data_IF_799645336837
#
_entry.id   IF_799645336837
#
_cell.length_a   1.000
_cell.length_b   1.000
_cell.length_c   1.000
_cell.angle_alpha   90.00
_cell.angle_beta   90.00
_cell.angle_gamma   90.00
#
_symmetry.space_group_name_H-M   'P 1'
#
loop_
_entity.id
_entity.type
_entity.pdbx_description
1 polymer ?
#
# COMPACT_ATOMS: atom_id res chain seq x y z
N UNK A 1 -1.73 34.17 8.72
CA UNK A 1 -2.01 33.77 7.45
C UNK A 1 -1.46 32.90 7.35
N UNK A 2 -2.31 31.95 6.72
CA UNK A 2 -1.95 30.48 5.98
C UNK A 2 -1.66 30.48 4.87
N UNK A 3 -0.23 30.52 4.38
CA UNK A 3 0.40 30.10 3.53
C UNK A 3 0.27 28.73 2.68
N UNK A 4 -0.37 28.67 1.69
CA UNK A 4 -0.46 27.73 0.51
C UNK A 4 0.99 27.45 0.04
N UNK A 5 1.86 26.33 0.22
CA UNK A 5 2.71 26.20 -0.65
C UNK A 5 2.70 25.04 -1.90
N UNK A 6 3.12 25.63 -3.19
CA UNK A 6 2.80 24.96 -4.18
C UNK A 6 2.97 23.57 -4.39
N UNK A 7 2.04 23.10 -4.80
CA UNK A 7 2.00 21.62 -4.93
C UNK A 7 3.31 21.12 -5.86
N UNK A 8 3.90 19.95 -5.08
CA UNK A 8 5.53 19.41 -6.12
C UNK A 8 4.97 18.15 -6.53
N UNK A 9 5.53 18.24 -7.79
CA UNK A 9 5.68 16.03 -8.41
C UNK A 9 6.44 15.70 -7.77
N UNK A 10 6.02 14.40 -7.07
CA UNK A 10 7.02 13.47 -6.92
C UNK A 10 7.58 12.63 -7.70
N UNK A 11 8.87 12.03 -7.92
CA UNK A 11 9.27 11.29 -8.67
C UNK A 11 8.96 9.90 -9.10
N UNK A 12 7.69 9.86 -8.58
CA UNK A 12 6.73 8.67 -9.52
C UNK A 12 6.19 9.26 -10.79
N UNK A 13 5.88 10.30 -10.39
CA UNK A 13 5.49 11.27 -12.32
C UNK A 13 7.27 11.19 -13.30
N UNK A 14 8.31 11.24 -12.85
CA UNK A 14 9.61 11.37 -13.42
C UNK A 14 9.82 10.32 -14.39
N UNK A 15 10.51 10.40 -15.58
CA UNK A 15 10.49 9.46 -16.42
C UNK A 15 11.70 8.29 -15.91
N UNK A 16 12.41 8.15 -15.28
CA UNK A 16 13.50 7.10 -14.90
C UNK A 16 12.30 6.16 -13.58
N UNK A 17 11.51 6.85 -13.15
CA UNK A 17 10.45 6.26 -12.39
C UNK A 17 9.80 5.22 -13.32
N UNK A 18 9.17 5.97 -14.32
CA UNK A 18 8.06 5.49 -15.04
C UNK A 18 8.24 4.71 -16.37
N UNK A 19 9.56 4.93 -16.56
CA UNK A 19 10.89 3.53 -17.65
C UNK A 19 10.67 2.44 -16.38
N UNK A 20 11.10 2.07 -15.23
CA UNK A 20 11.25 1.30 -14.84
C UNK A 20 9.81 0.35 -13.96
N UNK A 21 8.68 1.05 -13.92
CA UNK A 21 7.70 0.91 -14.00
C UNK A 21 7.19 -0.40 -14.95
N UNK A 22 7.43 0.74 -16.16
CA UNK A 22 6.87 -0.04 -17.57
C UNK A 22 7.29 -1.35 -17.79
N UNK A 23 8.55 -1.30 -18.16
CA UNK A 23 9.55 -2.45 -17.90
C UNK A 23 8.85 -3.65 -16.87
N UNK A 24 8.68 -3.37 -15.72
CA UNK A 24 8.49 -4.10 -14.53
C UNK A 24 6.68 -4.79 -14.84
N UNK A 25 6.16 -3.74 -15.37
CA UNK A 25 4.57 -4.19 -15.53
C UNK A 25 4.82 -5.01 -16.90
N UNK A 26 5.51 -4.52 -17.83
CA UNK A 26 5.35 -6.03 -18.98
C UNK A 26 6.22 -7.47 -18.40
N UNK A 27 6.50 -7.23 -17.64
CA UNK A 27 7.38 -8.86 -17.22
C UNK A 27 6.06 -9.39 -16.39
N UNK A 28 5.31 -8.42 -15.03
CA UNK A 28 3.86 -8.92 -14.63
C UNK A 28 2.92 -9.51 -16.12
N UNK A 29 2.52 -8.53 -16.97
CA UNK A 29 1.57 -9.19 -17.66
C UNK A 29 2.23 -10.43 -19.10
N UNK A 30 3.62 -10.49 -18.90
CA UNK A 30 3.79 -11.49 -19.79
C UNK A 30 3.73 -12.95 -19.08
N UNK A 31 3.91 -12.26 -17.43
CA UNK A 31 3.80 -14.06 -16.50
C UNK A 31 2.32 -14.05 -16.98
N UNK A 32 1.21 -13.25 -16.58
CA UNK A 32 0.12 -13.23 -16.76
C UNK A 32 -0.79 -14.20 -17.80
N UNK A 33 -0.08 -13.55 -18.53
CA UNK A 33 -0.57 -14.44 -20.35
C UNK A 33 0.10 -15.49 -20.27
N UNK A 34 1.54 -16.10 -19.96
CA UNK A 34 2.34 -17.29 -19.89
C UNK A 34 1.03 -18.13 -18.70
N UNK A 35 0.90 -17.51 -17.50
CA UNK A 35 0.26 -18.52 -16.51
C UNK A 35 -1.38 -19.02 -17.36
N UNK A 36 -1.99 -18.05 -18.07
CA UNK A 36 -3.46 -18.32 -18.67
C UNK A 36 -3.33 -19.67 -19.04
N UNK A 37 -2.78 -19.06 -20.17
CA UNK A 37 -2.35 -19.97 -21.58
C UNK A 37 -1.83 -21.83 -20.72
N UNK A 38 -1.07 -21.67 -19.70
CA UNK A 38 -0.80 -22.91 -18.86
C UNK A 38 -2.15 -23.77 -18.08
N UNK A 39 -3.03 -22.57 -17.56
CA UNK A 39 -3.98 -22.96 -16.76
C UNK A 39 -5.43 -23.28 -17.64
N UNK A 40 -5.44 -22.61 -18.67
CA UNK A 40 -6.75 -22.29 -19.07
C UNK A 40 -6.46 -23.62 -20.68
N UNK A 41 -7.22 -24.70 -20.23
CA UNK A 41 -7.88 -25.82 -20.94
C UNK A 41 -8.22 -25.95 -22.34
N UNK A 42 -9.07 -24.55 -22.36
CA UNK A 42 -9.39 -23.96 -23.57
C UNK A 42 -8.57 -22.76 -24.28
N UNK A 43 -8.36 -22.48 -25.09
CA UNK A 43 -8.08 -21.94 -25.93
C UNK A 43 -9.00 -20.84 -26.06
N UNK A 44 -8.14 -19.63 -25.09
CA UNK A 44 -8.94 -18.33 -25.56
C UNK A 44 -7.87 -17.70 -26.98
N UNK A 45 -8.86 -17.53 -27.77
CA UNK A 45 -8.14 -16.94 -29.05
C UNK A 45 -7.46 -15.70 -28.85
N UNK A 46 -7.76 -15.22 -27.89
CA UNK A 46 -6.72 -14.10 -27.31
C UNK A 46 -5.14 -13.96 -26.91
N UNK A 47 -4.97 -14.85 -26.60
CA UNK A 47 -3.74 -15.20 -25.67
C UNK A 47 -2.48 -14.63 -26.70
N UNK A 48 -2.43 -15.41 -27.79
CA UNK A 48 -1.72 -15.07 -29.09
C UNK A 48 -1.10 -13.62 -29.22
N UNK A 49 -2.99 -13.02 -28.98
CA UNK A 49 -2.83 -11.55 -29.58
C UNK A 49 -2.18 -11.08 -28.54
N UNK A 50 -2.62 -10.90 -27.37
CA UNK A 50 -1.56 -10.08 -26.12
C UNK A 50 -0.32 -10.47 -26.17
N UNK A 51 0.10 -11.91 -26.40
CA UNK A 51 1.93 -12.21 -26.61
C UNK A 51 2.51 -10.80 -27.57
N UNK A 52 1.52 -10.81 -28.87
CA UNK A 52 1.61 -9.54 -29.93
C UNK A 52 1.71 -8.58 -29.38
N UNK A 53 0.83 -7.90 -28.82
CA UNK A 53 0.67 -6.83 -27.55
C UNK A 53 2.28 -6.52 -27.30
N UNK A 54 2.56 -7.11 -26.59
CA UNK A 54 3.49 -7.66 -25.67
C UNK A 54 4.93 -7.43 -26.38
N UNK A 55 4.97 -8.05 -27.74
CA UNK A 55 6.12 -7.84 -28.38
C UNK A 55 6.39 -6.30 -28.66
N UNK A 56 4.70 -5.67 -29.21
CA UNK A 56 5.29 -4.73 -29.97
C UNK A 56 5.21 -3.72 -28.87
N UNK A 57 4.75 -3.28 -27.56
CA UNK A 57 5.12 -2.64 -26.83
C UNK A 57 6.68 -2.52 -26.79
N UNK A 58 7.17 -3.85 -26.54
CA UNK A 58 8.81 -4.32 -26.10
C UNK A 58 9.50 -3.50 -27.20
N UNK A 59 9.05 -3.70 -28.21
CA UNK A 59 9.74 -3.40 -29.77
C UNK A 59 9.35 -1.19 -29.57
N UNK A 60 8.27 -1.27 -29.32
CA UNK A 60 8.19 0.50 -29.38
C UNK A 60 8.77 0.69 -27.95
N UNK A 61 9.33 0.23 -27.08
CA UNK A 61 10.24 1.24 -26.31
C UNK A 61 11.63 1.28 -26.01
N UNK A 62 11.96 -0.43 -27.26
CA UNK A 62 13.54 -0.03 -27.54
C UNK A 62 13.97 0.93 -29.71
N UNK A 63 12.78 1.46 -29.75
CA UNK A 63 13.10 1.99 -30.64
C UNK A 63 13.08 3.12 -30.54
N UNK A 64 12.88 3.63 -28.91
CA UNK A 64 13.19 5.02 -28.09
C UNK A 64 14.64 5.26 -28.36
N UNK A 65 15.29 6.25 -29.07
CA UNK A 65 16.28 6.39 -28.63
C UNK A 65 16.75 7.63 -27.47
N UNK A 66 16.65 6.68 -26.51
CA UNK A 66 16.94 7.11 -25.13
C UNK A 66 17.74 6.36 -24.27
N UNK A 67 19.00 6.63 -23.62
CA UNK A 67 19.92 6.78 -22.70
C UNK A 67 19.61 5.27 -22.11
N UNK A 68 18.69 5.81 -21.04
CA UNK A 68 18.11 5.59 -19.78
C UNK A 68 17.52 3.80 -20.10
N UNK A 69 16.47 4.08 -21.39
CA UNK A 69 16.37 2.64 -22.28
C UNK A 69 17.38 1.88 -22.67
N UNK A 70 18.70 2.44 -23.19
CA UNK A 70 19.79 1.86 -23.35
C UNK A 70 20.40 0.74 -22.63
N UNK A 71 20.20 1.32 -21.25
CA UNK A 71 20.66 0.39 -20.17
C UNK A 71 20.03 -0.51 -19.97
N UNK A 72 18.85 -0.71 -20.55
CA UNK A 72 17.44 -1.63 -20.21
C UNK A 72 17.29 -2.63 -21.61
N UNK A 73 17.99 -2.58 -22.67
CA UNK A 73 17.86 -3.22 -23.44
C UNK A 73 18.75 -4.27 -23.49
N UNK A 74 19.48 -5.10 -22.43
CA UNK A 74 19.33 -6.33 -22.36
C UNK A 74 18.58 -7.18 -21.51
N UNK A 75 17.18 -6.22 -20.51
CA UNK A 75 16.01 -7.28 -19.98
C UNK A 75 15.05 -6.90 -21.30
N UNK A 76 14.81 -5.77 -22.22
CA UNK A 76 13.82 -5.62 -22.90
C UNK A 76 14.34 -7.10 -24.05
N UNK A 77 15.18 -7.32 -24.49
CA UNK A 77 15.80 -8.68 -25.10
C UNK A 77 15.43 -9.71 -24.22
N UNK A 78 15.51 -9.65 -22.97
CA UNK A 78 15.17 -11.02 -22.43
C UNK A 78 13.79 -10.98 -22.80
N UNK A 79 12.72 -10.15 -22.44
CA UNK A 79 11.57 -10.25 -22.60
C UNK A 79 10.76 -10.39 -23.69
N UNK A 80 11.39 -9.62 -24.79
CA UNK A 80 11.41 -10.37 -26.48
C UNK A 80 11.07 -11.99 -26.79
N UNK A 81 12.67 -12.23 -25.84
CA UNK A 81 13.10 -13.58 -26.33
C UNK A 81 11.98 -14.76 -25.54
N UNK A 82 11.15 -14.62 -24.46
CA UNK A 82 10.80 -14.71 -23.84
C UNK A 82 9.40 -15.17 -24.38
N UNK A 83 9.02 -13.74 -25.22
CA UNK A 83 7.70 -13.53 -26.17
C UNK A 83 7.73 -14.69 -26.90
N UNK A 84 8.79 -14.52 -27.94
CA UNK A 84 8.68 -15.74 -28.82
C UNK A 84 9.02 -17.16 -29.34
N UNK A 85 9.53 -17.36 -28.07
CA UNK A 85 9.65 -18.65 -27.33
C UNK A 85 8.51 -19.43 -27.08
N UNK A 86 7.50 -18.25 -26.62
CA UNK A 86 5.86 -18.62 -26.30
C UNK A 86 5.23 -18.86 -27.19
N UNK A 87 5.32 -17.98 -28.25
CA UNK A 87 4.76 -18.02 -29.41
C UNK A 87 4.78 -19.19 -30.16
N UNK A 88 6.07 -19.43 -30.41
CA UNK A 88 6.66 -20.63 -30.91
C UNK A 88 6.31 -22.18 -30.40
N UNK A 89 5.95 -22.05 -29.11
CA UNK A 89 5.55 -23.11 -28.81
C UNK A 89 4.48 -24.49 -28.65
N UNK A 90 4.77 -25.07 -28.95
CA UNK A 90 3.92 -26.71 -29.54
C UNK A 90 3.56 -27.19 -28.88
N UNK A 91 3.90 -27.05 -27.26
CA UNK A 91 3.64 -27.99 -26.62
C UNK A 91 3.18 -27.17 -25.17
N UNK A 92 2.18 -27.88 -23.96
CA UNK A 92 1.86 -27.59 -22.77
C UNK A 92 3.59 -26.97 -21.82
N UNK A 93 4.18 -28.37 -22.06
CA UNK A 93 5.36 -28.51 -21.58
C UNK A 93 6.84 -27.83 -21.80
N UNK A 94 6.26 -27.35 -23.22
CA UNK A 94 7.48 -26.28 -23.16
C UNK A 94 6.94 -24.55 -22.47
N UNK A 95 6.06 -24.36 -22.90
CA UNK A 95 5.23 -23.16 -21.93
C UNK A 95 5.52 -23.43 -20.12
N UNK A 96 5.38 -24.61 -19.64
CA UNK A 96 5.68 -24.08 -18.42
C UNK A 96 7.31 -24.53 -18.47
N UNK A 97 8.08 -24.89 -18.91
CA UNK A 97 9.64 -24.89 -18.90
C UNK A 97 10.00 -23.39 -19.44
N UNK A 98 9.00 -22.74 -19.99
CA UNK A 98 10.04 -21.46 -20.42
C UNK A 98 8.93 -20.56 -19.62
N UNK A 99 7.84 -20.43 -18.65
CA UNK A 99 7.61 -20.04 -17.60
C UNK A 99 8.21 -20.21 -16.43
N UNK A 100 8.97 -21.41 -15.99
CA UNK A 100 9.66 -21.85 -14.80
C UNK A 100 10.90 -20.72 -15.14
N UNK A 101 11.72 -20.92 -16.48
CA UNK A 101 12.77 -20.28 -16.51
C UNK A 101 12.61 -18.87 -16.55
N UNK A 102 11.49 -18.47 -17.03
CA UNK A 102 11.29 -16.82 -16.86
C UNK A 102 11.16 -16.22 -15.57
N UNK A 103 9.88 -17.31 -15.12
CA UNK A 103 9.91 -16.57 -13.10
C UNK A 103 11.65 -16.41 -12.59
N UNK A 104 12.51 -17.43 -13.12
CA UNK A 104 13.92 -17.42 -12.20
C UNK A 104 14.45 -16.25 -12.48
N UNK A 105 14.22 -15.76 -14.11
CA UNK A 105 15.56 -14.58 -14.78
C UNK A 105 14.08 -13.40 -13.89
N UNK A 106 13.48 -13.17 -14.36
CA UNK A 106 12.66 -12.21 -14.01
C UNK A 106 12.74 -11.55 -12.60
N UNK A 107 12.95 -12.65 -11.63
CA UNK A 107 12.46 -12.28 -10.45
C UNK A 107 14.19 -11.10 -9.73
N UNK A 108 15.21 -11.38 -9.87
CA UNK A 108 16.28 -10.92 -9.91
C UNK A 108 16.20 -9.23 -10.62
N UNK A 109 15.07 -9.49 -11.72
CA UNK A 109 15.15 -7.78 -12.40
C UNK A 109 13.98 -7.34 -11.68
N UNK A 110 13.26 -7.36 -11.28
CA UNK A 110 12.03 -6.89 -10.33
C UNK A 110 12.57 -6.98 -9.12
N UNK A 111 13.26 -7.26 -8.46
CA UNK A 111 14.23 -6.97 -6.97
C UNK A 111 15.14 -5.54 -7.37
N UNK A 112 15.72 -5.48 -8.28
CA UNK A 112 16.44 -4.45 -8.57
C UNK A 112 15.18 -3.06 -8.92
N UNK A 113 14.89 -3.84 -10.00
CA UNK A 113 13.78 -2.31 -9.86
C UNK A 113 12.95 -1.72 -8.93
N UNK A 114 12.43 -2.63 -8.13
CA UNK A 114 11.95 -2.40 -6.53
C UNK A 114 12.90 -1.62 -6.18
N UNK A 115 14.08 -2.11 -5.52
CA UNK A 115 14.73 -0.91 -5.27
C UNK A 115 15.15 0.06 -5.37
N UNK A 116 15.38 0.12 -6.48
CA UNK A 116 15.38 1.70 -7.70
C UNK A 116 14.55 2.70 -7.02
N UNK A 117 13.13 1.85 -7.83
CA UNK A 117 12.25 2.69 -7.19
C UNK A 117 11.88 3.18 -6.17
N UNK A 118 12.17 2.20 -4.88
CA UNK A 118 11.57 2.43 -3.83
C UNK A 118 12.91 4.40 -3.33
N UNK A 119 14.26 4.00 -3.66
CA UNK A 119 15.47 4.86 -3.99
C UNK A 119 14.99 5.86 -4.04
N UNK A 120 14.69 5.72 -5.59
CA UNK A 120 13.86 7.43 -6.27
C UNK A 120 13.00 7.47 -5.23
N UNK A 121 11.82 6.97 -5.17
CA UNK A 121 10.72 7.98 -4.02
C UNK A 121 11.28 8.34 -3.14
N UNK A 122 12.20 7.66 -2.06
CA UNK A 122 12.29 8.35 -1.01
C UNK A 122 13.46 9.23 -0.91
N UNK A 123 14.03 9.49 -1.76
CA UNK A 123 15.56 10.43 -2.39
C UNK A 123 14.55 11.95 -2.75
N UNK A 124 13.13 11.19 -3.59
CA UNK A 124 12.38 12.53 -3.61
C UNK A 124 11.89 13.41 -2.71
N UNK A 125 10.68 12.36 -1.66
CA UNK A 125 10.56 12.86 -0.84
C UNK A 125 11.14 13.49 0.71
N UNK A 126 12.71 13.34 0.49
CA UNK A 126 13.61 13.64 1.22
C UNK A 126 14.24 15.09 0.95
N UNK A 127 14.26 15.32 -0.65
CA UNK A 127 14.42 16.76 -1.49
C UNK A 127 13.38 17.62 -1.21
N UNK A 128 11.70 17.04 -1.30
CA UNK A 128 10.37 17.84 -1.23
C UNK A 128 10.46 18.41 0.06
N UNK A 129 10.89 17.73 0.99
CA UNK A 129 10.26 18.19 2.33
C UNK A 129 11.16 18.64 3.23
N UNK A 130 12.90 18.11 2.48
CA UNK A 130 13.83 19.19 2.90
C UNK A 130 14.18 20.65 2.24
N UNK A 131 13.29 20.81 1.28
CA UNK A 131 12.90 22.07 0.38
C UNK A 131 11.89 23.12 1.73
N UNK A 132 10.88 22.34 1.54
CA UNK A 132 9.93 22.76 2.60
C UNK A 132 10.10 23.10 3.54
N UNK A 133 11.11 22.55 4.34
CA UNK A 133 11.79 22.75 5.86
C UNK A 133 12.66 24.14 5.86
N UNK A 134 13.29 24.09 4.85
CA UNK A 134 14.16 25.22 4.81
C UNK A 134 13.69 26.31 3.96
N UNK A 135 12.76 26.41 2.95
CA UNK A 135 11.98 27.24 2.61
C UNK A 135 10.66 28.52 3.33
N UNK A 136 10.07 27.36 4.55
CA UNK A 136 8.69 27.64 4.65
C UNK A 136 8.87 27.48 6.29
N UNK A 137 10.29 27.27 6.61
CA UNK A 137 10.59 26.88 8.34
C UNK A 137 9.60 26.06 8.64
N UNK A 138 9.38 24.72 7.60
CA UNK A 138 8.74 23.80 8.49
C UNK A 138 9.10 23.14 9.77
N UNK A 139 7.90 22.99 10.90
CA UNK A 139 8.79 22.62 12.15
C UNK A 139 7.77 21.35 12.66
N UNK A 140 8.68 20.10 12.61
CA UNK A 140 7.89 19.23 12.83
C UNK A 140 6.64 18.82 13.94
N UNK A 141 6.74 19.41 14.69
CA UNK A 141 5.92 19.47 16.47
C UNK A 141 4.59 20.22 15.79
N UNK A 142 5.07 21.22 14.65
CA UNK A 142 3.83 21.90 14.23
C UNK A 142 3.02 21.78 12.92
N UNK A 143 3.97 20.57 12.65
CA UNK A 143 3.20 19.94 11.14
C UNK A 143 2.65 19.03 11.72
N UNK A 144 1.73 18.25 10.24
CA UNK A 144 0.56 16.90 10.17
C UNK A 144 0.83 16.81 8.76
N UNK A 145 1.25 15.08 8.72
CA UNK A 145 1.29 14.82 7.37
C UNK A 145 0.00 13.95 7.40
N UNK A 146 -0.51 14.20 6.10
CA UNK A 146 -2.05 13.18 5.34
C UNK A 146 -1.14 12.40 4.55
N UNK A 147 -1.55 11.11 4.45
CA UNK A 147 -1.31 9.97 3.54
C UNK A 147 -2.45 9.85 2.88
N UNK A 148 -2.31 10.23 1.38
CA UNK A 148 -3.64 9.33 1.02
C UNK A 148 -3.57 8.18 0.01
N UNK A 149 -4.73 6.99 0.35
CA UNK A 149 -4.33 6.08 -0.17
C UNK A 149 -5.78 5.24 -1.29
N UNK A 150 -5.60 4.67 -2.20
CA UNK A 150 -6.54 4.15 -2.96
C UNK A 150 -7.26 3.13 -2.01
N UNK A 151 -7.22 2.11 -1.49
CA UNK A 151 -7.20 0.60 -0.32
C UNK A 151 -6.42 1.02 0.53
N UNK A 152 -6.65 0.24 1.69
CA UNK A 152 -5.90 -0.22 3.19
C UNK A 152 -4.82 0.47 3.26
N UNK A 153 -4.67 0.86 4.61
CA UNK A 153 -3.23 1.93 5.09
C UNK A 153 -2.22 0.01 4.84
N UNK A 154 -1.49 0.44 3.37
CA UNK A 154 -0.70 -0.82 3.21
C UNK A 154 0.45 -0.71 4.21
N UNK A 155 0.24 -2.06 5.16
CA UNK A 155 1.24 -1.82 6.06
C UNK A 155 2.79 -2.18 5.04
N UNK A 156 3.29 -1.27 5.31
CA UNK A 156 4.85 -1.09 4.80
C UNK A 156 4.94 0.00 3.86
N UNK A 157 3.79 1.26 3.59
CA UNK A 157 4.16 2.06 2.69
C UNK A 157 5.49 2.65 2.77
N UNK A 158 6.35 3.17 1.91
CA UNK A 158 7.41 3.62 1.84
C UNK A 158 7.67 5.36 2.36
N UNK A 159 6.35 6.01 2.12
CA UNK A 159 5.94 7.36 2.51
C UNK A 159 5.90 6.84 3.89
N UNK A 160 5.39 6.61 4.38
CA UNK A 160 4.74 5.99 5.75
C UNK A 160 5.75 6.06 6.72
N UNK A 161 6.78 4.98 6.44
CA UNK A 161 7.95 5.04 6.84
C UNK A 161 8.90 5.74 6.53
N UNK A 162 8.95 6.59 6.08
CA UNK A 162 9.68 7.81 5.53
C UNK A 162 9.64 9.12 6.59
N UNK A 163 8.10 9.31 6.64
CA UNK A 163 7.63 10.58 7.36
C UNK A 163 7.91 9.63 9.12
N UNK A 164 7.72 8.53 9.38
CA UNK A 164 7.66 8.14 10.86
C UNK A 164 9.38 8.51 11.14
N UNK A 165 9.99 7.77 10.87
CA UNK A 165 11.64 8.05 10.55
C UNK A 165 12.13 9.85 10.74
N UNK A 166 11.27 10.72 9.84
CA UNK A 166 11.60 12.53 10.04
C UNK A 166 10.79 12.69 11.46
N UNK A 167 9.83 11.82 11.90
CA UNK A 167 9.29 12.75 13.06
C UNK A 167 10.10 11.71 14.60
N UNK A 168 10.49 10.90 14.20
CA UNK A 168 11.33 10.56 15.43
C UNK A 168 12.30 10.86 15.20
N UNK A 169 13.51 11.49 14.35
CA UNK A 169 14.42 12.30 14.31
C UNK A 169 14.19 13.56 15.19
N UNK A 170 13.23 14.47 15.22
CA UNK A 170 12.74 15.42 15.47
C UNK A 170 12.14 15.60 17.13
N UNK A 171 12.02 13.94 17.79
CA UNK A 171 12.06 13.97 18.75
C UNK A 171 10.22 13.34 19.36
N UNK A 172 9.57 12.83 18.37
CA UNK A 172 7.97 12.71 17.95
C UNK A 172 8.20 10.88 17.84
N UNK A 173 8.46 10.52 18.82
CA UNK A 173 7.83 8.62 18.73
C UNK A 173 6.75 8.22 18.43
N UNK A 174 6.13 8.75 18.99
CA UNK A 174 4.45 7.77 18.88
C UNK A 174 3.51 8.97 17.69
N UNK A 175 4.07 9.08 16.93
CA UNK A 175 3.86 10.35 15.76
C UNK A 175 2.36 9.59 15.00
N UNK A 176 2.20 8.32 14.36
CA UNK A 176 1.13 7.85 13.91
C UNK A 176 -0.10 7.53 15.57
N UNK A 177 0.28 6.93 16.09
CA UNK A 177 -0.60 6.17 17.32
C UNK A 177 -1.26 7.09 18.23
N UNK A 178 -0.66 7.84 18.90
CA UNK A 178 -1.13 8.85 19.65
C UNK A 178 -0.67 10.33 19.89
N UNK A 179 -0.04 10.66 18.64
CA UNK A 179 0.14 12.37 18.58
C UNK A 179 -0.56 13.16 17.44
N UNK A 180 -0.79 11.94 16.56
CA UNK A 180 -2.25 11.71 15.19
C UNK A 180 -1.06 12.85 14.15
N UNK A 181 0.35 12.98 14.17
CA UNK A 181 1.29 13.66 13.11
C UNK A 181 1.28 13.47 11.98
N UNK A 182 0.66 11.83 11.94
CA UNK A 182 0.77 11.16 10.95
C UNK A 182 -0.82 10.36 10.72
N UNK A 183 -1.24 10.57 9.63
CA UNK A 183 -2.37 10.39 9.42
C UNK A 183 -2.51 9.61 8.22
N UNK A 184 -2.49 8.19 7.79
CA UNK A 184 -3.36 7.33 6.44
C UNK A 184 -5.00 7.65 6.29
N UNK A 185 -4.92 8.43 5.33
CA UNK A 185 -6.25 8.32 4.54
C UNK A 185 -6.42 7.07 3.59
N UNK A 186 -7.61 6.19 3.94
CA UNK A 186 -8.35 5.48 2.40
C UNK A 186 -9.25 6.39 1.56
N UNK A 187 -8.83 6.15 0.38
CA UNK A 187 -10.33 7.00 -0.14
C UNK A 187 -9.82 5.91 -1.20
N UNK A 188 -11.29 5.65 -2.44
CA UNK A 188 -11.43 5.30 -3.71
C UNK A 188 -10.64 5.94 -4.12
N UNK A 189 -10.11 5.44 -6.11
CA UNK A 189 -9.96 6.29 -6.58
C UNK A 189 -10.23 6.98 -7.41
N UNK A 190 -11.06 7.13 -7.66
CA UNK A 190 -12.46 7.99 -8.23
C UNK A 190 -12.09 9.10 -7.37
N UNK A 191 -12.45 9.63 -6.11
CA UNK A 191 -12.28 10.02 -5.20
C UNK A 191 -11.10 10.91 -4.81
N UNK A 192 -9.98 9.53 -5.04
CA UNK A 192 -8.21 10.57 -5.02
C UNK A 192 -8.15 11.68 -6.45
N UNK A 193 -8.91 11.05 -7.40
CA UNK A 193 -8.60 11.96 -8.64
C UNK A 193 -9.52 13.05 -8.56
N UNK A 194 -10.30 13.58 -7.76
CA UNK A 194 -11.34 14.53 -7.54
C UNK A 194 -10.62 15.40 -5.53
N UNK A 195 -10.09 14.99 -5.03
CA UNK A 195 -10.13 14.99 -4.10
C UNK A 195 -9.32 16.59 -4.52
N UNK A 196 -9.83 17.36 -3.51
CA UNK A 196 -9.07 19.15 -3.47
C UNK A 196 -8.48 19.44 -2.02
N UNK A 197 -7.69 20.37 -1.68
CA UNK A 197 -7.04 20.55 -0.75
C UNK A 197 -7.83 20.59 0.48
N UNK A 198 -9.12 21.45 0.25
CA UNK A 198 -10.41 21.98 1.41
C UNK A 198 -10.97 20.39 1.57
N UNK A 199 -11.13 19.59 1.15
CA UNK A 199 -11.82 18.18 1.98
C UNK A 199 -10.33 17.54 2.22
N UNK A 200 -9.45 17.73 2.27
CA UNK A 200 -8.51 16.72 3.01
C UNK A 200 -8.16 17.64 4.52
N UNK A 201 -8.17 19.19 3.99
CA UNK A 201 -8.38 19.84 5.46
C UNK A 201 -9.55 19.67 6.34
N UNK A 202 -10.57 19.41 5.80
CA UNK A 202 -12.03 19.37 6.34
C UNK A 202 -12.19 17.49 7.15
N UNK A 203 -11.38 16.84 6.33
CA UNK A 203 -11.07 15.59 6.64
C UNK A 203 -10.35 15.71 8.22
N UNK A 204 -9.24 16.35 7.84
CA UNK A 204 -8.46 16.44 9.08
C UNK A 204 -8.75 16.87 10.77
N UNK A 205 -9.46 18.27 9.94
CA UNK A 205 -10.68 18.83 11.20
C UNK A 205 -11.42 18.32 11.93
N UNK A 206 -12.33 17.16 11.16
CA UNK A 206 -13.09 16.36 11.55
C UNK A 206 -12.45 15.16 12.43
N UNK A 207 -11.54 14.59 12.21
CA UNK A 207 -10.79 13.97 12.45
C UNK A 207 -9.60 14.37 14.23
N UNK A 208 -9.63 15.28 13.94
CA UNK A 208 -8.89 16.02 15.39
C UNK A 208 -10.13 16.36 16.43
N UNK A 209 -11.14 16.46 15.72
CA UNK A 209 -12.18 17.60 16.67
C UNK A 209 -12.45 15.71 17.87
N UNK A 210 -12.74 14.54 16.52
CA UNK A 210 -13.14 13.67 17.12
C UNK A 210 -12.43 12.37 17.96
N UNK A 211 -11.27 12.55 17.84
CA UNK A 211 -10.24 12.14 18.84
C UNK A 211 -10.39 11.98 20.40
N UNK A 212 -10.73 13.30 20.62
CA UNK A 212 -10.34 13.04 22.18
C UNK A 212 -11.98 13.01 22.51
N UNK A 213 -12.85 13.29 21.52
CA UNK A 213 -14.51 12.85 22.38
C UNK A 213 -14.02 10.93 22.30
N UNK A 214 -13.66 9.96 21.35
CA UNK A 214 -13.24 9.10 21.42
C UNK A 214 -12.29 8.68 22.35
N UNK A 215 -12.06 9.66 22.56
CA UNK A 215 -10.70 8.98 24.25
C UNK A 215 -11.62 9.06 25.59
N UNK A 216 -12.77 10.25 25.59
CA UNK A 216 -13.27 10.60 26.56
C UNK A 216 -14.36 9.94 26.44
N UNK A 217 -14.91 9.29 25.48
CA UNK A 217 -16.30 8.57 25.57
C UNK A 217 -16.29 7.08 25.51
N UNK A 218 -15.13 6.92 25.33
CA UNK A 218 -14.53 5.44 24.58
C UNK A 218 -13.57 4.77 24.92
N UNK A 219 -13.09 5.05 25.66
CA UNK A 219 -11.10 5.32 26.58
C UNK A 219 -10.44 5.00 25.17
N UNK A 220 -10.51 5.19 23.63
CA UNK A 220 -10.42 4.99 22.84
C UNK A 220 -10.12 6.04 21.34
N UNK A 221 -8.93 6.70 21.44
CA UNK A 221 -8.63 7.79 20.31
C UNK A 221 -9.81 7.58 18.99
N UNK A 222 -9.35 6.27 18.88
CA UNK A 222 -9.49 6.09 17.18
C UNK A 222 -11.06 5.43 17.01
N UNK A 223 -11.68 5.35 18.39
CA UNK A 223 -12.94 4.64 18.29
C UNK A 223 -14.37 5.34 17.90
N UNK A 224 -14.42 6.42 17.48
CA UNK A 224 -15.08 7.05 16.43
C UNK A 224 -15.04 6.73 14.90
N UNK A 225 -13.58 5.97 14.64
CA UNK A 225 -13.45 5.82 13.38
C UNK A 225 -13.57 4.66 12.99
N UNK A 226 -14.13 3.10 14.35
CA UNK A 226 -14.47 2.12 14.57
C UNK A 226 -15.56 2.05 14.32
N UNK A 227 -15.85 0.93 13.14
CA UNK A 227 -17.76 0.63 13.30
C UNK A 227 -18.10 -0.17 14.18
N UNK A 228 -18.81 0.87 15.34
CA UNK A 228 -19.13 0.47 16.49
C UNK A 228 -20.09 -0.61 16.52
N UNK A 229 -20.44 -1.13 15.43
CA UNK A 229 -21.38 -1.99 15.32
C UNK A 229 -20.94 -3.54 14.81
N UNK A 230 -19.28 -3.56 14.43
CA UNK A 230 -18.62 -4.56 14.52
C UNK A 230 -18.79 -5.52 14.78
N UNK A 231 -18.34 -5.17 16.28
CA UNK A 231 -18.40 -6.23 17.39
C UNK A 231 -20.02 -7.12 17.62
N UNK A 232 -20.73 -6.61 16.72
CA UNK A 232 -22.49 -6.82 17.56
C UNK A 232 -22.86 -7.71 15.80
N UNK A 233 -22.27 -7.53 14.74
CA UNK A 233 -22.79 -7.96 13.65
C UNK A 233 -22.14 -9.63 13.94
N UNK A 234 -21.60 -9.96 13.64
CA UNK A 234 -21.42 -11.78 13.94
C UNK A 234 -22.22 -12.51 14.35
N UNK A 235 -23.04 -12.10 15.75
CA UNK A 235 -23.99 -13.20 16.55
C UNK A 235 -25.60 -12.56 15.37
N UNK A 236 -25.64 -11.36 14.90
CA UNK A 236 -27.12 -10.94 13.95
C UNK A 236 -26.56 -11.75 12.78
N UNK A 237 -25.47 -12.10 12.34
CA UNK A 237 -25.35 -12.67 11.05
C UNK A 237 -24.89 -14.12 10.99
N UNK A 238 -24.97 -14.52 12.15
CA UNK A 238 -24.97 -16.39 12.57
C UNK A 238 -26.44 -16.72 12.28
N UNK A 239 -27.92 -15.80 12.82
CA UNK A 239 -28.85 -16.02 12.79
C UNK A 239 -29.63 -16.37 11.51
N UNK A 240 -28.72 -14.88 10.54
CA UNK A 240 -29.91 -14.52 9.50
C UNK A 240 -29.01 -15.00 8.39
N UNK A 241 -27.70 -15.04 7.87
CA UNK A 241 -26.81 -15.93 6.96
C UNK A 241 -26.75 -17.10 7.18
N UNK A 242 -27.34 -18.40 6.38
CA UNK A 242 -27.26 -19.68 6.48
C UNK A 242 -25.26 -20.27 6.24
N UNK A 243 -24.74 -19.10 5.40
CA UNK A 243 -23.36 -19.15 5.49
C UNK A 243 -22.57 -19.03 6.26
N UNK A 244 -22.80 -18.13 7.67
CA UNK A 244 -21.88 -17.95 8.50
C UNK A 244 -21.44 -18.84 9.50
N UNK A 245 -20.85 -19.46 9.04
CA UNK A 245 -20.64 -20.92 10.18
C UNK A 245 -19.25 -20.53 10.17
N UNK A 246 -19.03 -20.55 11.41
CA UNK A 246 -17.68 -20.53 12.38
C UNK A 246 -16.24 -20.85 11.47
N UNK A 247 -16.43 -21.43 10.57
CA UNK A 247 -14.94 -22.20 10.21
C UNK A 247 -13.97 -21.42 9.66
N UNK A 248 -14.57 -19.95 8.96
CA UNK A 248 -13.32 -19.26 8.18
C UNK A 248 -12.87 -17.93 8.86
N UNK A 249 -12.86 -18.27 10.33
CA UNK A 249 -12.23 -17.10 11.52
C UNK A 249 -11.18 -17.60 11.80
N UNK A 250 -10.46 -18.00 10.96
CA UNK A 250 -8.67 -18.45 11.21
C UNK A 250 -7.92 -17.36 10.93
N UNK A 251 -7.33 -16.76 12.00
CA UNK A 251 -6.45 -15.92 12.26
C UNK A 251 -5.38 -15.26 10.87
N UNK A 252 -6.14 -13.86 11.08
CA UNK A 252 -5.77 -12.54 10.85
C UNK A 252 -7.02 -11.62 10.34
N UNK A 253 -7.96 -11.42 10.89
CA UNK A 253 -8.83 -10.59 11.25
C UNK A 253 -8.27 -9.44 11.43
N UNK A 254 -7.87 -8.53 11.31
CA UNK A 254 -7.69 -6.59 11.55
C UNK A 254 -8.71 -6.59 12.54
N UNK A 255 -9.38 -6.87 13.22
CA UNK A 255 -11.02 -6.92 13.96
C UNK A 255 -10.83 -7.59 15.38
N UNK A 256 -10.03 -8.79 15.87
CA UNK A 256 -9.62 -9.37 16.68
C UNK A 256 -9.02 -8.75 17.73
N UNK A 257 -9.63 -7.23 18.66
CA UNK A 257 -8.76 -6.86 19.81
C UNK A 257 -9.87 -8.00 20.72
N UNK A 258 -9.05 -8.45 21.97
CA UNK A 258 -9.91 -9.34 22.82
C UNK A 258 -10.20 -8.03 23.93
N UNK A 259 -11.38 -8.19 24.62
CA UNK A 259 -11.83 -7.15 25.55
C UNK A 259 -10.34 -7.49 26.77
N UNK A 260 -10.47 -6.24 27.14
CA UNK A 260 -9.47 -6.07 28.57
C UNK A 260 -10.39 -6.92 29.63
N UNK A 261 -9.40 -7.88 30.36
CA UNK A 261 -10.11 -8.39 31.41
C UNK A 261 -10.95 -7.39 32.82
N UNK A 262 -11.96 -7.26 33.13
CA UNK A 262 -12.09 -6.34 34.09
C UNK A 262 -11.72 -6.89 35.38
N UNK A 263 -10.90 -6.24 35.93
CA UNK A 263 -10.28 -6.72 37.17
C UNK A 263 -11.46 -6.52 38.44
N UNK A 264 -12.12 -7.64 38.77
CA UNK A 264 -12.91 -7.98 39.94
C UNK A 264 -12.12 -7.10 41.19
N UNK A 265 -12.64 -5.64 41.67
CA UNK A 265 -12.59 -5.63 43.03
C UNK A 265 -13.28 -6.61 43.79
N UNK A 266 -12.21 -7.50 44.55
CA UNK A 266 -13.07 -8.05 45.73
C UNK A 266 -12.45 -7.26 46.99
N UNK A 267 -13.50 -6.80 47.60
CA UNK A 267 -13.56 -5.80 48.83
C UNK A 267 -13.85 -7.31 49.41
N UNK A 268 -12.44 -7.50 50.18
CA UNK A 268 -12.32 -8.37 51.53
C UNK A 268 -13.02 -7.78 52.68
N UNK A 269 -13.69 -7.78 53.31
CA UNK A 269 -14.38 -7.53 54.64
C UNK A 269 -14.03 -7.44 55.94
N UNK A 270 -14.02 -6.95 56.26
CA UNK A 270 -13.04 -6.72 58.15
C UNK A 270 -13.34 -7.86 59.06
N UNK A 271 -12.18 -8.24 59.33
CA UNK A 271 -12.05 -9.11 60.60
C UNK A 271 -11.50 -8.09 61.26
N UNK A 272 -12.27 -7.88 63.04
CA UNK A 272 -11.86 -7.74 64.15
C UNK A 272 -12.96 -7.82 65.13
N UNK A 273 -12.90 -8.85 65.67
CA UNK A 273 -13.77 -8.90 67.10
C UNK A 273 -12.76 -9.94 68.38
N UNK A 274 -11.61 -8.75 68.96
CA UNK A 274 -11.27 -9.03 69.95
C UNK A 274 -10.88 -8.39 71.01
N UNK A 275 -11.96 -7.73 71.68
CA UNK A 275 -11.53 -7.65 73.05
C UNK A 275 -13.16 -7.63 74.17
N UNK A 276 -12.95 -8.50 75.09
CA UNK A 276 -14.16 -7.93 76.71
C UNK A 276 -15.18 -8.43 76.34
#
# INVERSE_FOLDING_TARGET
MLYEIETVQTPALEEDYITLKTISHLSVWLNLVLRSMIEEREQHDSEPTELLQIEEHLLALKSIDDERLQHEHPVLNRLMKVTYKALSATTMRQLEDIQAQFLLEVRKINERYSAQATELQLKGLYRITGNWVKQHNLLAQKSRILIVTPHDPREGLIEKQYFLDWYLKEGIADAEKKTGHLICVEMLPEQIGSVTQSNLIDFLKRHQLNMPIGKDMLGNENAMSQDILSSYAPPVLEKLCPFHSQKYLTKNSVFSVTPPEVKKDTETASINGLHK
#
